data_IF_358981232471
#
_entry.id   IF_358981232471
#
_cell.length_a   1.000
_cell.length_b   1.000
_cell.length_c   1.000
_cell.angle_alpha   90.00
_cell.angle_beta   90.00
_cell.angle_gamma   90.00
#
_symmetry.space_group_name_H-M   'P 1'
#
loop_
_entity.id
_entity.type
_entity.pdbx_description
1 polymer ?
#
# COMPACT_ATOMS: atom_id res chain seq x y z
N UNK A 1 -23.56 13.44 1.43
CA UNK A 1 -22.95 12.02 0.75
C UNK A 1 -21.78 12.12 0.21
N UNK A 2 -21.10 10.82 -0.10
CA UNK A 2 -19.53 10.23 -0.56
C UNK A 2 -19.72 9.83 -2.08
N UNK A 3 -19.17 9.91 -2.97
CA UNK A 3 -19.08 9.27 -4.25
C UNK A 3 -17.38 8.62 -4.16
N UNK A 4 -17.63 7.16 -4.27
CA UNK A 4 -16.19 6.72 -4.46
C UNK A 4 -16.28 6.39 -6.19
N UNK A 5 -15.25 6.72 -6.61
CA UNK A 5 -14.61 7.08 -7.87
C UNK A 5 -13.35 6.28 -8.15
N UNK A 6 -13.18 5.60 -9.35
CA UNK A 6 -11.75 5.20 -9.68
C UNK A 6 -11.75 6.10 -11.38
N UNK A 7 -10.52 6.54 -11.16
CA UNK A 7 -9.99 7.69 -12.00
C UNK A 7 -10.58 7.55 -13.54
N UNK A 8 -10.61 6.03 -13.98
CA UNK A 8 -11.23 5.48 -15.30
C UNK A 8 -12.61 5.62 -15.47
N UNK A 9 -13.45 5.57 -14.32
CA UNK A 9 -14.77 5.67 -14.53
C UNK A 9 -15.27 7.21 -14.09
N UNK A 10 -14.61 8.51 -14.50
CA UNK A 10 -15.11 9.85 -14.07
C UNK A 10 -15.60 10.35 -15.18
N UNK A 11 -15.46 9.48 -16.40
CA UNK A 11 -16.56 10.24 -17.88
C UNK A 11 -17.21 9.16 -17.70
N UNK A 12 -17.75 8.46 -17.15
CA UNK A 12 -18.72 7.50 -17.37
C UNK A 12 -20.50 8.44 -17.08
N UNK A 13 -21.66 8.31 -17.86
CA UNK A 13 -22.73 9.32 -18.01
C UNK A 13 -23.40 9.57 -16.65
N UNK A 14 -23.50 8.01 -15.46
CA UNK A 14 -23.96 8.15 -14.26
C UNK A 14 -23.00 9.06 -13.56
N UNK A 15 -22.12 9.10 -13.47
CA UNK A 15 -21.07 10.23 -12.58
C UNK A 15 -20.99 11.34 -13.27
N UNK A 16 -21.19 11.82 -14.36
CA UNK A 16 -21.56 12.93 -15.28
C UNK A 16 -22.87 13.80 -14.50
N UNK A 17 -23.65 12.76 -15.08
CA UNK A 17 -25.66 12.65 -14.40
C UNK A 17 -25.63 13.41 -13.26
N UNK A 18 -24.86 12.63 -12.13
CA UNK A 18 -24.46 12.69 -10.62
C UNK A 18 -23.90 14.24 -10.21
N UNK A 19 -22.90 14.47 -10.92
CA UNK A 19 -22.58 15.57 -10.76
C UNK A 19 -23.15 17.00 -10.98
N UNK A 20 -23.64 17.19 -12.30
CA UNK A 20 -24.94 17.69 -12.47
C UNK A 20 -26.45 17.65 -11.62
N UNK A 21 -26.90 16.93 -11.05
CA UNK A 21 -28.13 16.98 -9.65
C UNK A 21 -27.62 17.38 -8.32
N UNK A 22 -26.12 17.04 -8.39
CA UNK A 22 -25.45 17.35 -6.84
C UNK A 22 -24.12 17.84 -7.07
N UNK A 23 -23.78 18.97 -7.07
CA UNK A 23 -21.95 19.93 -6.87
C UNK A 23 -21.74 19.66 -5.87
N UNK A 24 -20.25 19.05 -6.21
CA UNK A 24 -19.64 18.60 -5.35
C UNK A 24 -19.07 19.82 -4.59
N UNK A 25 -18.93 19.64 -3.32
CA UNK A 25 -18.21 20.46 -2.92
C UNK A 25 -16.80 20.41 -2.33
N UNK A 26 -16.20 19.40 -2.47
CA UNK A 26 -14.95 18.75 -2.07
C UNK A 26 -14.57 17.41 -3.20
N UNK A 27 -13.37 17.92 -3.92
CA UNK A 27 -12.67 16.60 -4.69
C UNK A 27 -11.67 15.92 -3.94
N UNK A 28 -11.57 14.44 -3.58
CA UNK A 28 -10.43 14.06 -2.80
C UNK A 28 -9.39 13.13 -3.83
N UNK A 29 -8.29 13.57 -3.97
CA UNK A 29 -8.08 12.54 -4.75
C UNK A 29 -6.80 11.55 -3.23
N UNK A 30 -7.08 10.43 -3.25
CA UNK A 30 -6.09 9.55 -2.26
C UNK A 30 -5.09 9.15 -3.81
N UNK A 31 -3.66 8.55 -3.25
CA UNK A 31 -2.90 8.04 -3.64
C UNK A 31 -2.45 9.14 -4.47
N UNK A 32 -2.07 10.20 -4.20
CA UNK A 32 -2.20 11.31 -5.33
C UNK A 32 -0.61 11.70 -5.39
N UNK A 33 0.19 11.18 -5.73
CA UNK A 33 1.72 10.85 -5.89
C UNK A 33 1.56 9.69 -7.11
N UNK A 34 0.62 9.10 -7.45
CA UNK A 34 -0.09 9.27 -8.77
C UNK A 34 -0.08 9.60 -9.90
N UNK A 35 -0.43 10.96 -9.72
CA UNK A 35 -0.54 12.20 -10.48
C UNK A 35 1.02 12.85 -10.78
N UNK A 36 2.04 12.54 -10.18
CA UNK A 36 3.64 13.00 -10.53
C UNK A 36 4.36 11.58 -11.46
N UNK A 37 4.99 12.06 -12.47
CA UNK A 37 6.15 11.58 -12.76
C UNK A 37 7.01 11.28 -12.29
N UNK A 38 7.21 11.90 -10.90
CA UNK A 38 8.29 11.42 -10.12
C UNK A 38 8.02 10.58 -8.78
N UNK A 39 6.51 10.40 -8.63
CA UNK A 39 5.73 9.33 -8.13
C UNK A 39 6.24 8.44 -8.45
N UNK A 40 6.27 7.24 -7.27
CA UNK A 40 6.50 5.68 -7.30
C UNK A 40 6.03 4.62 -7.93
N UNK A 41 4.61 4.86 -8.38
CA UNK A 41 3.73 4.30 -8.78
C UNK A 41 2.76 5.60 -9.90
N UNK A 42 3.19 6.18 -11.48
CA UNK A 42 2.95 6.71 -11.93
C UNK A 42 1.56 5.96 -13.00
N UNK A 43 0.28 6.98 -12.60
CA UNK A 43 -0.59 5.98 -13.39
C UNK A 43 -1.32 7.50 -14.45
N UNK A 44 -0.92 7.26 -15.73
CA UNK A 44 -1.78 8.15 -16.53
C UNK A 44 -3.08 8.28 -16.62
N UNK A 45 -3.91 7.15 -15.95
CA UNK A 45 -5.30 7.33 -15.78
C UNK A 45 -5.93 8.68 -15.03
N UNK A 46 -4.79 9.42 -13.91
CA UNK A 46 -5.00 9.98 -13.13
C UNK A 46 -4.50 11.39 -13.48
N UNK A 47 -4.01 11.68 -15.14
CA UNK A 47 -3.65 12.70 -15.95
C UNK A 47 -4.90 13.34 -15.68
N UNK A 48 -5.90 13.21 -16.03
CA UNK A 48 -7.33 13.68 -16.31
C UNK A 48 -8.38 14.55 -14.89
N UNK A 49 -7.46 14.27 -13.82
CA UNK A 49 -8.11 14.66 -12.49
C UNK A 49 -8.27 16.24 -12.81
N UNK A 50 -7.37 17.08 -12.64
CA UNK A 50 -6.87 18.00 -12.32
C UNK A 50 -8.01 18.57 -13.51
N UNK A 51 -8.03 18.33 -14.64
CA UNK A 51 -9.01 19.02 -15.84
C UNK A 51 -10.16 18.78 -15.07
N UNK A 52 -10.81 17.63 -14.82
CA UNK A 52 -12.20 16.99 -14.09
C UNK A 52 -12.22 18.02 -12.92
N UNK A 53 -11.28 18.26 -12.22
CA UNK A 53 -11.59 19.19 -11.08
C UNK A 53 -11.70 20.65 -11.66
N UNK A 54 -11.29 21.25 -12.56
CA UNK A 54 -11.57 22.46 -13.15
C UNK A 54 -12.97 22.31 -13.36
N UNK A 55 -13.37 21.38 -14.51
CA UNK A 55 -14.60 21.31 -15.40
C UNK A 55 -15.84 21.41 -14.49
N UNK A 56 -15.44 20.89 -13.32
CA UNK A 56 -16.58 20.53 -12.66
C UNK A 56 -16.86 21.65 -11.43
N UNK A 57 -15.90 22.31 -11.32
CA UNK A 57 -16.10 23.87 -10.63
C UNK A 57 -16.08 23.36 -9.05
N UNK A 58 -15.31 22.03 -8.51
CA UNK A 58 -15.36 22.16 -7.15
C UNK A 58 -14.68 23.12 -5.84
N UNK A 59 -15.31 23.76 -5.13
CA UNK A 59 -14.58 24.83 -4.43
C UNK A 59 -13.14 24.31 -3.96
N UNK A 60 -13.64 23.29 -3.05
CA UNK A 60 -11.85 22.81 -2.45
C UNK A 60 -11.54 21.28 -3.00
N UNK A 61 -9.88 21.30 -2.94
CA UNK A 61 -9.39 19.97 -3.20
C UNK A 61 -8.56 19.42 -2.19
N UNK A 62 -8.49 18.47 -1.62
CA UNK A 62 -7.51 17.56 -0.82
C UNK A 62 -6.59 16.04 -1.75
N UNK A 63 -5.03 16.50 -1.57
CA UNK A 63 -4.34 15.56 -2.43
C UNK A 63 -3.94 14.72 -1.31
N UNK A 64 -4.39 13.57 -0.75
CA UNK A 64 -3.61 12.49 -0.03
C UNK A 64 -2.49 11.54 -0.64
N UNK A 65 -1.46 11.31 0.27
CA UNK A 65 -0.39 10.66 -0.21
C UNK A 65 0.76 10.02 1.20
N UNK A 66 0.72 8.95 1.21
CA UNK A 66 2.11 8.67 2.39
C UNK A 66 3.21 8.50 1.34
N UNK A 67 3.31 9.17 0.93
CA UNK A 67 4.46 9.21 -0.06
C UNK A 67 4.96 10.30 -1.06
N UNK A 68 5.38 11.08 -0.06
CA UNK A 68 4.67 12.83 -0.89
C UNK A 68 6.99 13.17 -0.74
N UNK A 69 7.29 13.21 -1.71
CA UNK A 69 8.76 13.99 -1.76
C UNK A 69 8.07 15.61 -2.17
N UNK A 70 9.34 16.19 -2.01
CA UNK A 70 9.14 17.50 -2.25
C UNK A 70 8.55 18.03 -3.50
N UNK A 71 9.65 17.14 -4.28
CA UNK A 71 9.08 17.13 -6.04
C UNK A 71 7.39 16.70 -5.98
N UNK A 72 7.27 16.07 -5.17
CA UNK A 72 5.69 15.52 -5.66
C UNK A 72 4.80 16.36 -5.28
N UNK A 73 4.75 16.88 -3.63
CA UNK A 73 4.43 18.03 -3.39
C UNK A 73 4.21 19.36 -4.09
N UNK A 74 5.17 20.02 -4.62
CA UNK A 74 5.27 21.01 -5.84
C UNK A 74 4.30 20.62 -6.74
N UNK A 75 4.28 19.16 -7.54
CA UNK A 75 3.73 19.14 -8.48
C UNK A 75 2.11 18.74 -8.66
N UNK A 76 2.16 18.65 -7.42
CA UNK A 76 0.62 18.42 -7.37
C UNK A 76 -0.23 19.79 -6.69
N UNK A 77 0.67 20.58 -5.70
CA UNK A 77 0.22 22.14 -5.56
C UNK A 77 0.06 23.12 -6.95
N UNK A 78 0.97 22.55 -7.69
CA UNK A 78 0.80 23.34 -9.69
C UNK A 78 0.03 23.01 -10.05
N UNK A 79 -0.99 21.69 -9.99
CA UNK A 79 -1.76 21.07 -10.82
C UNK A 79 -3.07 21.58 -10.19
N UNK A 80 -3.32 21.56 -9.11
CA UNK A 80 -4.91 21.64 -8.26
C UNK A 80 -4.52 23.04 -7.98
N UNK A 81 -3.79 24.26 -7.76
CA UNK A 81 -3.27 25.35 -7.60
C UNK A 81 -3.43 25.01 -5.92
N UNK A 82 -2.73 24.57 -5.20
CA UNK A 82 -2.73 24.74 -3.94
C UNK A 82 -1.72 25.58 -3.45
N UNK A 83 -1.74 26.54 -2.26
CA UNK A 83 -0.85 27.26 -2.01
C UNK A 83 0.16 26.30 -0.74
N UNK A 84 1.22 26.85 -0.73
CA UNK A 84 2.30 26.26 0.22
C UNK A 84 1.73 25.78 1.60
N UNK A 85 1.10 27.54 2.16
CA UNK A 85 0.37 27.25 3.58
C UNK A 85 -0.63 26.31 3.88
N UNK A 86 -0.98 25.83 3.14
CA UNK A 86 -2.23 24.45 2.82
C UNK A 86 -1.15 22.91 2.62
N UNK A 87 -0.06 23.01 2.48
CA UNK A 87 0.88 21.81 2.40
C UNK A 87 1.14 21.28 3.98
N UNK A 88 0.36 20.10 4.26
CA UNK A 88 0.78 19.77 5.39
C UNK A 88 1.52 18.05 5.46
N UNK A 89 2.97 18.54 5.72
CA UNK A 89 3.65 17.04 5.86
C UNK A 89 4.08 16.47 7.07
N UNK A 90 3.86 14.95 7.17
CA UNK A 90 4.58 14.61 8.63
C UNK A 90 5.70 13.53 7.93
N UNK A 91 6.35 13.58 9.06
CA UNK A 91 7.42 12.63 8.86
C UNK A 91 7.11 11.34 8.57
N UNK A 92 7.57 10.97 7.73
CA UNK A 92 7.29 8.97 7.25
C UNK A 92 7.58 7.97 8.52
N UNK A 93 8.36 8.59 9.74
CA UNK A 93 9.52 7.99 10.63
C UNK A 93 8.49 6.66 12.03
N UNK A 94 8.50 6.08 11.92
CA UNK A 94 7.68 5.22 12.75
C UNK A 94 7.82 5.00 13.89
N UNK A 95 8.26 5.45 15.43
CA UNK A 95 8.81 4.98 16.25
C UNK A 95 9.08 3.66 16.83
N UNK A 96 7.54 3.15 16.45
CA UNK A 96 7.42 1.59 17.08
C UNK A 96 7.91 0.80 16.19
N UNK A 97 8.11 0.93 14.71
CA UNK A 97 8.49 0.19 13.60
C UNK A 97 10.64 -0.29 13.90
N UNK A 98 11.16 -1.15 14.55
CA UNK A 98 12.22 -1.84 14.57
C UNK A 98 12.95 -2.36 13.28
N UNK A 99 13.51 -1.60 12.07
CA UNK A 99 14.13 -1.48 11.34
C UNK A 99 15.25 -2.31 10.98
N UNK A 100 15.72 -3.27 10.37
CA UNK A 100 17.05 -4.57 10.61
C UNK A 100 17.73 -4.19 8.71
N UNK A 101 18.28 -4.61 8.39
CA UNK A 101 18.88 -5.32 7.22
C UNK A 101 19.63 -6.17 7.06
N UNK A 102 19.52 -7.18 6.46
CA UNK A 102 20.39 -8.35 6.85
C UNK A 102 21.12 -9.09 5.24
N UNK A 103 22.31 -8.84 5.06
CA UNK A 103 22.94 -9.37 4.25
C UNK A 103 22.90 -10.90 3.96
N UNK A 104 22.07 -11.71 2.98
CA UNK A 104 22.08 -13.11 3.08
C UNK A 104 22.44 -13.80 1.86
N UNK A 105 22.98 -14.70 1.72
CA UNK A 105 22.96 -15.67 0.53
C UNK A 105 21.78 -16.34 0.23
N UNK A 106 21.29 -16.37 -0.51
CA UNK A 106 19.91 -17.01 -1.47
C UNK A 106 19.32 -18.12 -0.62
N UNK A 107 19.82 -19.15 -0.54
CA UNK A 107 19.96 -20.43 0.12
C UNK A 107 19.65 -20.70 1.38
N UNK A 108 20.24 -19.53 2.16
CA UNK A 108 20.38 -19.29 4.16
C UNK A 108 18.61 -18.18 4.20
N UNK A 109 18.09 -17.48 3.23
CA UNK A 109 17.44 -16.36 3.55
C UNK A 109 15.98 -17.45 4.11
N UNK A 110 15.19 -18.44 3.63
CA UNK A 110 14.01 -19.16 4.12
C UNK A 110 14.46 -19.53 5.53
N UNK A 111 15.80 -19.97 5.66
CA UNK A 111 15.85 -20.60 7.24
C UNK A 111 15.65 -19.30 7.87
N UNK A 112 16.79 -19.02 7.58
CA UNK A 112 16.25 -17.33 8.28
C UNK A 112 15.14 -16.64 8.59
N UNK A 113 14.33 -16.41 7.83
CA UNK A 113 13.01 -16.11 7.31
C UNK A 113 12.38 -17.18 8.90
N UNK A 114 12.05 -18.55 8.66
CA UNK A 114 11.80 -19.23 9.23
C UNK A 114 12.05 -19.05 10.71
N UNK A 115 13.16 -18.66 11.45
CA UNK A 115 13.73 -18.34 12.60
C UNK A 115 13.28 -17.10 13.27
N UNK A 116 13.27 -16.18 12.50
CA UNK A 116 12.48 -14.74 12.52
C UNK A 116 11.32 -14.72 12.87
N UNK A 117 10.74 -15.80 12.48
CA UNK A 117 9.36 -16.02 12.45
C UNK A 117 7.82 -16.91 13.59
N UNK A 118 9.74 -17.62 14.08
CA UNK A 118 9.38 -18.58 15.42
C UNK A 118 9.53 -17.84 16.24
N UNK A 119 10.19 -16.69 16.31
CA UNK A 119 10.32 -15.72 17.78
C UNK A 119 9.27 -15.13 18.02
N UNK A 120 8.85 -15.17 19.30
CA UNK A 120 7.71 -14.62 20.09
C UNK A 120 6.65 -12.91 19.73
N UNK A 121 6.18 -12.85 19.22
CA UNK A 121 5.57 -11.18 18.83
C UNK A 121 6.01 -11.17 17.58
N UNK A 122 6.69 -11.67 16.82
CA UNK A 122 6.80 -11.85 14.85
C UNK A 122 4.99 -12.06 14.30
N UNK A 123 4.29 -12.83 15.23
CA UNK A 123 3.27 -12.55 14.02
C UNK A 123 2.24 -11.86 14.48
N UNK A 124 1.09 -11.79 13.31
CA UNK A 124 1.03 -11.38 12.06
C UNK A 124 2.14 -11.18 11.41
N UNK A 125 2.64 -11.92 10.06
CA UNK A 125 3.69 -11.57 9.29
C UNK A 125 2.79 -10.61 7.94
N UNK A 126 3.66 -10.07 7.45
CA UNK A 126 4.06 -9.81 6.03
C UNK A 126 5.06 -10.14 5.52
N UNK A 127 5.39 -11.09 3.94
CA UNK A 127 6.51 -11.37 3.36
C UNK A 127 6.38 -11.02 2.56
N UNK A 128 6.81 -9.79 1.66
CA UNK A 128 7.14 -9.02 0.35
C UNK A 128 8.02 -10.04 -0.39
N UNK A 129 7.66 -10.95 -1.74
CA UNK A 129 8.60 -11.48 -2.71
C UNK A 129 8.47 -10.81 -3.79
N UNK A 130 9.40 -11.09 -4.92
CA UNK A 130 9.20 -10.52 -6.59
C UNK A 130 8.35 -10.81 -6.94
N UNK A 131 8.12 -12.19 -7.43
CA UNK A 131 7.36 -13.03 -8.48
C UNK A 131 5.81 -13.76 -7.43
N UNK A 132 5.16 -14.13 -8.40
CA UNK A 132 3.94 -14.66 -7.85
C UNK A 132 4.39 -16.26 -7.76
N UNK A 133 5.59 -16.65 -7.93
CA UNK A 133 5.82 -18.06 -8.01
C UNK A 133 7.14 -18.14 -7.18
N UNK A 134 7.31 -16.85 -6.82
CA UNK A 134 8.05 -17.07 -5.20
C UNK A 134 6.98 -17.07 -4.30
N UNK A 135 6.25 -15.92 -4.35
CA UNK A 135 5.07 -16.28 -3.25
C UNK A 135 4.43 -17.52 -2.99
N UNK A 136 4.43 -18.43 -4.14
CA UNK A 136 3.36 -19.43 -4.01
C UNK A 136 4.73 -20.72 -3.15
N UNK A 137 6.00 -20.66 -3.81
CA UNK A 137 7.24 -21.55 -3.32
C UNK A 137 7.12 -21.01 -1.65
N UNK A 138 7.80 -19.76 -1.73
CA UNK A 138 8.10 -19.66 0.22
C UNK A 138 6.33 -19.91 0.37
N UNK A 139 5.52 -19.88 0.46
CA UNK A 139 4.18 -20.10 1.26
C UNK A 139 4.25 -21.90 1.48
N UNK A 140 4.62 -22.42 0.30
CA UNK A 140 4.54 -23.83 0.74
C UNK A 140 5.79 -24.20 1.89
N UNK A 141 7.45 -23.77 1.55
CA UNK A 141 7.77 -23.83 2.47
C UNK A 141 7.61 -23.65 3.46
N UNK A 142 6.89 -22.35 4.01
CA UNK A 142 6.65 -21.98 5.28
C UNK A 142 5.31 -23.15 5.94
N UNK A 143 4.73 -23.67 4.81
CA UNK A 143 3.63 -24.31 5.63
C UNK A 143 4.75 -25.50 6.29
N UNK A 144 5.26 -25.99 5.27
CA UNK A 144 6.22 -27.25 5.83
C UNK A 144 6.68 -26.80 7.47
N UNK A 145 7.09 -25.71 6.89
CA UNK A 145 7.94 -25.22 8.66
C UNK A 145 6.56 -25.19 9.35
N UNK A 146 5.47 -25.17 9.60
CA UNK A 146 4.33 -25.19 10.43
C UNK A 146 3.81 -24.48 10.57
N UNK A 147 3.87 -23.00 9.83
CA UNK A 147 2.87 -21.47 9.78
C UNK A 147 1.99 -22.11 9.20
N UNK A 148 0.58 -20.98 9.99
CA UNK A 148 -0.40 -21.19 9.05
C UNK A 148 -0.44 -20.06 8.20
N UNK A 149 0.07 -20.41 7.06
CA UNK A 149 0.69 -19.47 5.60
C UNK A 149 -0.44 -19.29 4.24
N UNK A 150 -0.54 -18.15 4.30
CA UNK A 150 -1.07 -18.21 2.80
C UNK A 150 -0.21 -17.03 1.52
N UNK A 151 -0.25 -17.30 0.46
CA UNK A 151 0.01 -16.73 -0.84
C UNK A 151 -1.22 -15.81 -1.08
N UNK A 152 -0.32 -14.28 -1.66
CA UNK A 152 -1.32 -13.17 -2.24
C UNK A 152 -0.59 -12.73 -3.36
N UNK A 153 -0.81 -12.65 -4.55
CA UNK A 153 -0.65 -11.96 -6.26
C UNK A 153 -1.57 -11.60 -6.54
N UNK A 154 -1.63 -10.96 -7.77
CA UNK A 154 -2.46 -10.47 -8.72
C UNK A 154 -3.14 -11.46 -9.67
N UNK A 155 -2.24 -12.88 -10.10
CA UNK A 155 -2.34 -13.99 -10.80
C UNK A 155 -3.71 -14.85 -10.09
N UNK A 156 -4.25 -14.83 -8.67
CA UNK A 156 -5.35 -15.43 -8.23
C UNK A 156 -6.60 -14.76 -8.69
N UNK A 157 -7.79 -15.61 -8.81
CA UNK A 157 -9.24 -14.67 -9.11
C UNK A 157 -9.21 -14.01 -7.86
N UNK A 158 -9.80 -12.91 -8.44
CA UNK A 158 -10.64 -11.88 -7.53
C UNK A 158 -11.50 -12.15 -6.03
N UNK A 159 -12.41 -13.67 -6.50
CA UNK A 159 -12.78 -13.97 -5.21
C UNK A 159 -11.64 -14.93 -4.05
N UNK A 160 -10.63 -15.57 -4.93
CA UNK A 160 -10.16 -16.44 -3.92
C UNK A 160 -8.86 -15.16 -3.16
N UNK A 161 -8.84 -14.02 -3.82
CA UNK A 161 -7.98 -12.85 -3.55
C UNK A 161 -8.59 -12.69 -1.92
N UNK A 162 -9.70 -12.26 -2.45
CA UNK A 162 -11.32 -11.59 -1.04
C UNK A 162 -10.65 -12.60 -0.25
N UNK A 163 -11.30 -13.90 -0.24
CA UNK A 163 -11.09 -14.95 0.81
C UNK A 163 -9.66 -14.86 1.82
N UNK A 164 -8.71 -14.76 0.78
CA UNK A 164 -7.01 -15.11 1.58
C UNK A 164 -7.18 -13.63 2.27
N UNK A 165 -7.43 -12.89 1.76
CA UNK A 165 -7.60 -11.63 2.57
C UNK A 165 -8.13 -11.24 3.96
N UNK A 166 -9.33 -11.59 4.02
CA UNK A 166 -10.29 -11.96 5.22
C UNK A 166 -9.91 -12.86 6.24
N UNK A 167 -9.29 -14.24 5.65
CA UNK A 167 -8.74 -15.10 6.57
C UNK A 167 -7.40 -14.21 6.92
N UNK A 168 -6.84 -13.60 6.74
CA UNK A 168 -5.30 -13.11 7.35
C UNK A 168 -5.66 -11.51 8.21
N UNK A 169 -6.98 -11.07 7.82
CA UNK A 169 -7.59 -9.68 8.53
C UNK A 169 -8.49 -10.65 9.81
N UNK A 170 -8.79 -11.77 9.58
CA UNK A 170 -9.29 -12.03 10.73
C UNK A 170 -8.69 -13.32 12.05
N UNK A 171 -6.97 -13.21 11.18
CA UNK A 171 -6.16 -13.76 12.30
C UNK A 171 -6.15 -15.13 11.80
N UNK A 172 -6.68 -16.00 10.60
CA UNK A 172 -6.88 -17.47 10.19
C UNK A 172 -5.61 -18.07 9.71
N UNK A 173 -4.44 -16.92 9.48
CA UNK A 173 -3.50 -16.72 8.88
C UNK A 173 -2.49 -15.88 9.82
N UNK A 174 -1.26 -16.84 10.08
CA UNK A 174 -0.28 -16.08 11.12
C UNK A 174 0.89 -14.99 9.81
N UNK A 175 0.93 -15.94 8.71
CA UNK A 175 1.77 -15.43 7.57
C UNK A 175 0.75 -15.58 6.54
N UNK A 176 1.34 -14.36 5.57
CA UNK A 176 0.72 -13.86 4.38
C UNK A 176 2.15 -13.55 3.50
N UNK A 177 2.79 -14.54 2.11
CA UNK A 177 3.36 -14.16 1.81
C UNK A 177 2.49 -13.26 0.20
N UNK A 178 3.25 -12.55 -0.08
CA UNK A 178 2.52 -11.31 -0.94
C UNK A 178 3.48 -10.90 -2.35
N UNK A 179 2.92 -10.59 -3.06
CA UNK A 179 3.87 -9.89 -3.96
C UNK A 179 3.16 -8.34 -3.46
N UNK A 180 3.61 -7.22 -4.10
CA UNK A 180 3.01 -5.91 -4.55
C UNK A 180 2.05 -5.58 -4.47
N UNK A 181 1.31 -6.70 -5.31
CA UNK A 181 -0.34 -6.67 -5.23
C UNK A 181 -1.12 -6.72 -3.44
N UNK A 182 -0.41 -6.98 -2.82
CA UNK A 182 -0.94 -6.89 -1.29
C UNK A 182 -0.60 -5.63 -0.62
N UNK A 183 -1.77 -4.81 -0.92
CA UNK A 183 -1.11 -2.89 -0.72
C UNK A 183 -2.16 -2.52 -0.72
N UNK A 184 -3.05 -1.74 -1.43
CA UNK A 184 -3.70 -0.49 -1.12
C UNK A 184 -5.16 -0.98 -0.33
N UNK A 185 -5.70 -0.25 0.38
CA UNK A 185 -7.18 -0.93 0.83
C UNK A 185 -6.90 -2.03 2.42
N UNK A 186 -5.69 -2.24 2.94
CA UNK A 186 -5.64 -3.37 3.81
C UNK A 186 -5.12 -2.59 4.93
N UNK A 187 -6.24 -2.92 5.70
CA UNK A 187 -6.16 -2.29 7.20
C UNK A 187 -6.05 -3.55 8.19
N UNK A 188 -4.92 -4.14 8.73
CA UNK A 188 -4.46 -5.03 9.73
C UNK A 188 -3.81 -4.17 10.81
N UNK A 189 -4.09 -3.76 11.86
CA UNK A 189 -3.38 -3.17 12.49
C UNK A 189 -2.67 -3.79 13.31
N UNK A 190 -2.55 -4.92 13.53
CA UNK A 190 -1.72 -5.96 14.88
C UNK A 190 -0.48 -6.82 13.61
N UNK A 191 -0.55 -6.28 12.82
CA UNK A 191 0.65 -7.11 11.58
C UNK A 191 2.04 -6.65 12.31
N UNK A 192 2.87 -7.69 12.97
CA UNK A 192 3.90 -7.69 14.06
C UNK A 192 5.65 -7.58 13.21
N UNK A 193 5.44 -7.93 11.71
CA UNK A 193 6.53 -8.08 11.29
C UNK A 193 5.89 -7.69 9.71
N UNK A 194 6.94 -7.17 8.84
CA UNK A 194 7.32 -6.66 7.42
C UNK A 194 8.51 -7.42 7.17
N UNK A 195 8.37 -8.22 6.10
CA UNK A 195 10.07 -8.71 5.89
C UNK A 195 10.01 -8.80 3.92
N UNK A 196 10.93 -8.10 3.95
CA UNK A 196 11.05 -7.97 2.38
C UNK A 196 11.76 -9.19 1.95
N UNK A 197 11.90 -10.48 1.58
CA UNK A 197 12.53 -11.59 1.22
C UNK A 197 13.25 -11.34 -0.42
N UNK A 198 12.75 -10.36 -0.79
CA UNK A 198 13.76 -9.04 -1.92
C UNK A 198 13.78 -7.90 -1.44
N UNK A 199 14.75 -7.44 -1.91
CA UNK A 199 14.49 -5.64 -1.93
C UNK A 199 13.36 -5.04 -2.28
N UNK A 200 12.48 -3.92 -2.17
CA UNK A 200 11.79 -3.33 -2.54
C UNK A 200 11.46 -2.42 -3.71
N UNK A 201 11.39 -2.37 -4.87
CA UNK A 201 11.53 -1.24 -5.94
C UNK A 201 12.41 -0.09 -5.68
N UNK A 202 11.83 0.57 -4.95
CA UNK A 202 12.81 1.83 -4.27
C UNK A 202 11.83 2.11 -2.51
N UNK A 203 12.45 3.36 -2.28
CA UNK A 203 12.84 3.75 -0.61
C UNK A 203 11.31 4.00 -1.00
N UNK A 204 10.77 4.87 -1.45
CA UNK A 204 9.27 4.66 -1.33
C UNK A 204 8.12 3.65 -1.03
N UNK A 205 8.51 2.70 -1.66
CA UNK A 205 8.33 1.30 -1.88
C UNK A 205 8.36 0.65 -0.56
N UNK A 206 9.18 0.75 0.02
CA UNK A 206 10.04 0.37 1.58
C UNK A 206 9.06 1.23 2.74
N UNK A 207 8.90 2.28 2.59
CA UNK A 207 8.24 2.83 3.46
C UNK A 207 6.57 2.56 3.27
N UNK A 208 6.22 2.36 2.46
CA UNK A 208 4.85 2.07 2.12
C UNK A 208 4.46 0.72 2.41
N UNK A 209 5.40 -0.33 2.36
CA UNK A 209 5.06 -1.73 2.77
C UNK A 209 5.60 -2.01 4.19
N UNK A 210 6.47 -1.50 4.28
CA UNK A 210 7.19 -1.59 5.89
C UNK A 210 5.93 -0.59 6.76
N UNK A 211 5.41 0.49 6.39
CA UNK A 211 4.06 1.21 7.46
C UNK A 211 3.02 0.47 7.66
N UNK A 212 2.80 -0.86 7.46
CA UNK A 212 2.32 -1.82 7.61
C UNK A 212 2.22 -2.61 8.72
N UNK A 213 3.52 -2.22 9.75
CA UNK A 213 3.21 -3.02 10.51
C UNK A 213 3.08 -2.00 12.12
N UNK A 214 2.40 -2.76 12.81
CA UNK A 214 2.29 -1.76 13.80
C UNK A 214 1.29 -1.04 13.89
N UNK A 215 0.60 -0.45 12.98
CA UNK A 215 -0.45 0.42 13.23
C UNK A 215 -1.72 0.64 14.38
N UNK A 216 -1.27 0.27 15.19
CA UNK A 216 -1.68 -0.01 16.42
C UNK A 216 -1.17 0.89 17.34
N UNK A 217 0.05 1.10 16.73
CA UNK A 217 1.11 1.76 17.85
C UNK A 217 2.04 0.86 18.73
N UNK A 218 2.08 -0.74 18.86
CA UNK A 218 2.65 -1.71 19.29
C UNK A 218 4.02 -1.58 18.70
N UNK A 219 5.30 -2.46 19.05
CA UNK A 219 6.11 -2.99 19.09
C UNK A 219 6.37 -3.58 17.52
N UNK A 220 6.87 -2.74 16.86
CA UNK A 220 6.84 -4.32 15.30
C UNK A 220 8.51 -3.81 14.74
N UNK A 221 8.46 -4.77 13.80
CA UNK A 221 9.76 -5.53 12.69
C UNK A 221 9.21 -5.03 11.40
N UNK A 222 10.75 -4.59 10.94
CA UNK A 222 10.77 -4.61 9.59
C UNK A 222 12.24 -4.78 8.94
N UNK A 223 11.97 -6.04 8.45
CA UNK A 223 13.57 -6.76 7.53
C UNK A 223 13.45 -6.27 6.17
N UNK A 224 14.90 -6.07 6.06
CA UNK A 224 14.88 -6.32 4.26
C UNK A 224 16.66 -7.47 4.25
#
# INVERSE_FOLDING_TARGET
>A
RLLFAAPESLESPWIQQAMELVPPGLFVVDEAHCLSEWGHSFRPDYLGLPGFFKKHGFRCVMALTATATERVCRDLAGLFGVRDECIFRAAPYRANIFRQVETLREQDKTARLVELLKEEGRRPAVVYTRTRKDAENLSYELGKAGFSVKSYHAGMPPETRGLVQDEFLAGAADVLVATIAFGMGIDKPDVRSVVHYHPPASLEAYVQESGRAGRDGLPSFSLV
#
